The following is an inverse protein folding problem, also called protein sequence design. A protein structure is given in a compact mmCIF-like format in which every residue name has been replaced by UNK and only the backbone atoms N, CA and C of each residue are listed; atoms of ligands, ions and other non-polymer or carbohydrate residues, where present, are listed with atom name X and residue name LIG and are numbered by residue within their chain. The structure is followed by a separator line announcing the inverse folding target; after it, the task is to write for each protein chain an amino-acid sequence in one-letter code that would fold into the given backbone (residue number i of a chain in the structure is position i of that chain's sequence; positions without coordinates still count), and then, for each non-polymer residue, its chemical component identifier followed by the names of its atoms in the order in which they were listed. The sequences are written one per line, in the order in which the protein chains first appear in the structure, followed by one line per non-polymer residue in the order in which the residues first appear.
data_IF_068638814342
#
_entry.id   IF_068638814342
#
_cell.length_a   1.000
_cell.length_b   1.000
_cell.length_c   1.000
_cell.angle_alpha   90.00
_cell.angle_beta   90.00
_cell.angle_gamma   90.00
#
_symmetry.space_group_name_H-M   'P 1'
#
loop_
_entity.id
_entity.type
_entity.pdbx_description
1 polymer ?
#
# COMPACT_ATOMS: atom_id res chain seq x y z
N UNK A 1 -22.71 3.15 -9.62
CA UNK A 1 -21.96 2.24 -10.16
C UNK A 1 -22.45 1.36 -11.09
N UNK A 2 -21.68 1.04 -12.13
CA UNK A 2 -21.73 -0.14 -13.59
C UNK A 2 -21.74 -1.20 -12.48
N UNK A 3 -22.64 -2.24 -12.64
CA UNK A 3 -22.98 -3.55 -12.33
C UNK A 3 -21.53 -4.43 -12.17
N UNK A 4 -20.41 -4.32 -13.15
CA UNK A 4 -18.92 -4.75 -13.34
C UNK A 4 -18.03 -4.54 -12.38
N UNK A 5 -18.11 -3.06 -11.34
CA UNK A 5 -17.68 -2.64 -10.54
C UNK A 5 -18.02 -3.18 -9.10
N UNK A 6 -19.40 -3.26 -8.89
CA UNK A 6 -19.81 -3.94 -7.63
C UNK A 6 -19.34 -5.50 -7.23
N UNK A 7 -20.32 -6.20 -8.48
CA UNK A 7 -19.74 -7.97 -8.00
C UNK A 7 -17.80 -7.86 -8.29
N UNK A 8 -17.13 -7.39 -8.78
CA UNK A 8 -15.84 -7.69 -9.36
C UNK A 8 -14.96 -7.18 -8.29
N UNK A 9 -14.87 -6.27 -7.30
CA UNK A 9 -14.28 -5.32 -6.24
C UNK A 9 -14.72 -5.53 -5.19
N UNK A 10 -16.05 -4.62 -5.22
CA UNK A 10 -16.76 -4.28 -3.78
C UNK A 10 -17.27 -5.32 -3.18
N UNK A 11 -17.94 -6.23 -3.54
CA UNK A 11 -18.36 -7.69 -3.18
C UNK A 11 -17.27 -8.25 -2.16
N UNK A 12 -16.09 -8.50 -2.77
CA UNK A 12 -14.80 -9.35 -2.23
C UNK A 12 -14.16 -8.29 -0.85
N UNK A 13 -14.93 -7.45 -1.13
CA UNK A 13 -14.04 -6.63 0.30
C UNK A 13 -14.74 -7.07 1.85
N UNK A 14 -13.58 -7.63 2.55
CA UNK A 14 -13.51 -8.54 3.57
C UNK A 14 -14.62 -7.42 4.95
N UNK A 15 -15.41 -8.18 5.49
CA UNK A 15 -16.01 -7.67 6.58
C UNK A 15 -15.35 -7.93 7.91
N UNK A 16 -14.70 -7.32 8.33
CA UNK A 16 -14.13 -7.65 9.63
C UNK A 16 -15.59 -7.95 10.74
N UNK A 17 -15.48 -8.88 11.30
CA UNK A 17 -16.30 -9.83 12.36
C UNK A 17 -16.53 -10.01 13.56
N UNK A 18 -14.78 -9.18 13.57
CA UNK A 18 -14.35 -9.10 15.48
C UNK A 18 -14.66 -8.00 15.91
N UNK A 19 -15.94 -7.85 17.64
CA UNK A 19 -16.06 -6.52 17.53
C UNK A 19 -14.74 -5.66 18.15
N UNK A 20 -14.46 -4.44 18.14
CA UNK A 20 -13.59 -3.68 18.35
C UNK A 20 -14.09 -2.07 19.16
N UNK A 21 -13.79 -2.81 19.89
CA UNK A 21 -14.14 -1.43 21.01
C UNK A 21 -13.84 -0.17 20.51
N UNK A 22 -13.57 0.61 19.93
CA UNK A 22 -12.80 1.92 19.20
C UNK A 22 -13.53 3.15 20.62
N UNK A 23 -14.25 2.93 21.10
CA UNK A 23 -14.30 3.88 22.14
C UNK A 23 -13.11 4.08 23.34
N UNK A 24 -12.54 2.97 23.76
CA UNK A 24 -12.00 2.44 24.79
C UNK A 24 -10.28 2.74 24.20
N UNK A 25 -9.90 2.85 22.91
CA UNK A 25 -8.78 3.09 22.46
C UNK A 25 -8.44 4.41 22.26
N UNK A 26 -7.97 4.78 22.56
CA UNK A 26 -7.39 6.11 22.58
C UNK A 26 -6.51 6.38 21.06
N UNK A 27 -6.37 7.51 20.35
CA UNK A 27 -6.52 7.42 19.11
C UNK A 27 -4.36 7.41 19.04
N UNK A 28 -3.52 6.43 18.35
CA UNK A 28 -2.34 6.37 18.60
C UNK A 28 -1.53 7.87 18.02
N UNK A 29 -1.09 8.57 18.99
CA UNK A 29 0.03 9.52 18.15
C UNK A 29 1.10 9.17 17.18
N UNK A 30 1.17 7.60 16.68
CA UNK A 30 1.42 7.20 15.92
C UNK A 30 0.97 7.61 14.36
N UNK A 31 -0.49 7.99 14.61
CA UNK A 31 -1.40 7.95 13.48
C UNK A 31 -1.04 10.01 12.79
N UNK A 32 -0.82 10.52 14.01
CA UNK A 32 -0.14 11.88 13.62
C UNK A 32 -0.03 11.85 12.71
N UNK A 33 0.48 13.15 11.50
CA UNK A 33 0.95 13.30 10.07
C UNK A 33 2.56 13.18 10.45
N UNK A 34 2.81 13.76 11.24
CA UNK A 34 4.72 14.11 11.52
C UNK A 34 5.07 12.64 12.02
N UNK A 35 4.60 12.00 12.89
CA UNK A 35 5.08 10.93 13.51
C UNK A 35 4.81 9.72 12.23
N UNK A 36 3.12 9.46 12.24
CA UNK A 36 3.10 8.54 10.56
C UNK A 36 4.22 9.29 10.02
N UNK A 37 4.13 9.82 9.17
CA UNK A 37 5.41 10.08 7.73
C UNK A 37 6.89 9.65 7.93
N UNK A 38 7.16 9.92 9.09
CA UNK A 38 8.78 9.58 9.48
C UNK A 38 8.81 8.26 9.72
N UNK A 39 7.64 7.38 10.41
CA UNK A 39 7.88 5.96 10.98
C UNK A 39 7.14 5.19 9.94
N UNK A 40 6.38 5.72 8.98
CA UNK A 40 6.17 4.77 7.64
C UNK A 40 7.07 4.90 6.77
N UNK A 41 7.83 6.28 6.67
CA UNK A 41 9.07 6.17 5.75
C UNK A 41 10.09 5.08 5.81
N UNK A 42 9.98 5.03 7.49
CA UNK A 42 11.50 3.99 8.03
C UNK A 42 10.76 2.66 7.77
N UNK A 43 9.98 1.97 7.66
CA UNK A 43 9.18 0.88 7.54
C UNK A 43 9.14 0.52 5.90
N UNK A 44 8.65 1.58 4.99
CA UNK A 44 8.87 1.18 3.75
C UNK A 44 10.23 1.24 3.37
N UNK A 45 10.97 1.87 3.73
CA UNK A 45 12.41 2.22 3.13
C UNK A 45 13.43 1.41 3.46
N UNK A 46 12.71 0.39 5.20
CA UNK A 46 13.79 -0.70 5.58
C UNK A 46 12.71 -2.37 4.89
N UNK A 47 12.10 -2.24 4.03
CA UNK A 47 11.70 -3.23 3.22
C UNK A 47 12.81 -3.61 2.52
N UNK A 48 12.83 -4.89 1.96
CA UNK A 48 13.79 -5.51 1.01
C UNK A 48 13.11 -5.28 -0.25
N UNK A 49 14.07 -4.63 -1.17
CA UNK A 49 13.32 -4.65 -2.93
C UNK A 49 13.73 -5.82 -3.80
N UNK A 50 12.69 -5.92 -4.00
CA UNK A 50 12.12 -6.84 -5.07
C UNK A 50 12.78 -6.50 -6.01
N UNK A 51 12.85 -7.55 -7.48
CA UNK A 51 13.20 -7.35 -8.48
C UNK A 51 12.35 -7.07 -9.31
N UNK A 52 11.08 -8.35 -9.33
CA UNK A 52 10.10 -8.70 -9.86
C UNK A 52 8.79 -8.85 -9.25
N UNK A 53 8.11 -9.04 -9.64
CA UNK A 53 6.59 -9.73 -8.83
C UNK A 53 6.55 -11.03 -8.01
N UNK A 54 7.59 -11.94 -9.13
CA UNK A 54 7.58 -12.92 -8.71
C UNK A 54 8.83 -13.25 -7.30
N UNK A 55 9.98 -12.67 -7.32
CA UNK A 55 10.64 -12.26 -6.30
C UNK A 55 9.88 -11.57 -5.02
N UNK A 56 9.16 -10.70 -5.53
CA UNK A 56 8.20 -10.37 -4.19
C UNK A 56 7.30 -11.23 -3.67
N UNK A 57 6.87 -11.57 -4.56
CA UNK A 57 6.07 -13.11 -3.61
C UNK A 57 6.41 -13.92 -3.12
N UNK A 58 7.72 -14.46 -2.51
CA UNK A 58 8.75 -15.06 -2.52
C UNK A 58 8.82 -14.16 -1.31
N UNK A 59 9.66 -13.47 -1.07
CA UNK A 59 10.33 -12.36 -0.19
C UNK A 59 8.82 -12.17 0.92
N UNK A 60 7.67 -11.61 0.00
CA UNK A 60 6.43 -11.07 1.27
C UNK A 60 6.15 -12.87 1.53
N UNK A 61 6.44 -13.35 1.79
CA UNK A 61 5.84 -15.16 2.62
C UNK A 61 7.46 -14.92 4.10
N UNK A 62 7.74 -14.14 3.78
CA UNK A 62 9.03 -14.24 5.11
C UNK A 62 9.04 -12.57 5.94
N UNK A 63 9.08 -12.22 5.29
CA UNK A 63 9.54 -10.80 5.71
C UNK A 63 8.42 -9.65 4.66
N UNK A 64 8.44 -8.58 5.44
CA UNK A 64 7.88 -7.10 4.62
C UNK A 64 8.61 -6.84 3.43
N UNK A 65 7.90 -6.31 2.08
CA UNK A 65 8.91 -6.52 0.86
C UNK A 65 8.28 -4.97 0.00
N UNK A 66 8.91 -4.72 -0.79
CA UNK A 66 9.03 -3.53 -1.84
C UNK A 66 9.20 -3.79 -2.76
N UNK A 67 8.08 -3.70 -3.62
CA UNK A 67 8.23 -3.41 -5.10
C UNK A 67 8.23 -2.06 -5.94
N UNK A 68 8.87 -1.68 -6.50
CA UNK A 68 9.06 -0.50 -7.48
C UNK A 68 7.75 -0.46 -8.48
N UNK A 69 7.26 0.15 -8.50
CA UNK A 69 6.56 1.14 -10.20
C UNK A 69 7.03 2.47 -10.52
N UNK A 70 7.66 2.18 -12.30
CA UNK A 70 8.13 3.26 -12.60
C UNK A 70 6.99 4.46 -13.30
N UNK A 71 5.55 3.84 -13.20
CA UNK A 71 4.80 4.51 -14.10
C UNK A 71 3.73 4.28 -13.28
N UNK A 72 2.20 4.53 -13.99
CA UNK A 72 1.19 4.30 -13.75
C UNK A 72 0.98 3.04 -14.46
N UNK A 73 1.19 2.65 -15.44
CA UNK A 73 0.62 1.70 -16.17
C UNK A 73 1.04 0.16 -15.86
N UNK A 74 2.80 0.52 -15.49
CA UNK A 74 3.21 -0.91 -14.44
C UNK A 74 2.48 -0.74 -13.07
N UNK A 75 1.85 0.04 -12.40
CA UNK A 75 1.66 -0.36 -11.35
C UNK A 75 -0.19 -1.00 -11.73
N UNK A 76 -0.65 -0.22 -12.74
CA UNK A 76 -2.27 -0.99 -13.08
C UNK A 76 -1.83 -2.70 -13.57
N UNK A 77 -0.37 -2.77 -14.22
CA UNK A 77 -0.72 -4.41 -14.22
C UNK A 77 -0.28 -5.27 -13.22
N UNK A 78 0.76 -4.81 -12.13
CA UNK A 78 0.98 -5.12 -10.69
C UNK A 78 -0.35 -5.61 -10.14
N UNK A 79 -1.10 -4.64 -10.17
CA UNK A 79 -2.50 -4.44 -9.31
C UNK A 79 -3.30 -5.00 -9.95
N UNK A 80 -3.58 -6.18 -11.24
CA UNK A 80 -4.15 -6.40 -11.54
C UNK A 80 -3.09 -8.19 -11.21
N UNK A 81 -2.41 -7.88 -11.40
CA UNK A 81 -1.68 -9.70 -10.86
C UNK A 81 -2.02 -10.17 -9.33
N UNK A 82 -2.29 -8.96 -8.49
CA UNK A 82 -2.39 -9.14 -7.46
C UNK A 82 -3.85 -8.95 -6.82
N UNK A 83 -4.84 -8.81 -7.59
CA UNK A 83 -6.20 -8.85 -7.48
C UNK A 83 -6.76 -7.13 -6.63
N UNK A 84 -6.07 -6.24 -6.88
CA UNK A 84 -6.08 -5.00 -6.43
C UNK A 84 -7.03 -4.11 -7.25
N UNK A 85 -7.01 -2.54 -6.63
CA UNK A 85 -8.01 -1.93 -7.59
C UNK A 85 -6.76 -1.35 -8.83
N UNK A 86 -7.65 -0.98 -10.06
CA UNK A 86 -6.60 -0.37 -10.92
C UNK A 86 -6.24 0.88 -11.36
N UNK A 87 -7.73 1.37 -10.93
CA UNK A 87 -8.48 2.96 -11.16
C UNK A 87 -7.28 3.56 -10.29
N UNK A 88 -7.43 5.01 -10.80
CA UNK A 88 -6.88 6.23 -9.80
C UNK A 88 -8.04 7.08 -9.83
N UNK A 89 -8.12 8.20 -9.10
CA UNK A 89 -8.35 9.64 -8.93
C UNK A 89 -7.37 10.51 -8.88
N UNK A 90 -7.29 11.55 -9.86
CA UNK A 90 -6.19 12.62 -9.82
C UNK A 90 -5.03 12.54 -10.15
N UNK A 91 -4.50 11.24 -10.64
CA UNK A 91 -3.13 10.76 -10.76
C UNK A 91 -2.58 9.33 -9.64
N UNK A 92 -3.98 9.38 -8.36
CA UNK A 92 -3.28 8.36 -7.01
C UNK A 92 -4.45 7.12 -7.14
N UNK A 93 -3.62 6.46 -7.24
CA UNK A 93 -3.79 4.77 -6.94
C UNK A 93 -4.93 4.85 -5.81
N UNK A 94 -5.92 3.84 -5.75
CA UNK A 94 -6.57 3.42 -4.83
C UNK A 94 -6.10 2.88 -3.44
N UNK A 95 -6.76 3.55 -2.35
CA UNK A 95 -5.84 2.86 -0.92
C UNK A 95 -3.89 3.97 -0.89
N UNK A 96 -4.09 4.73 -1.64
CA UNK A 96 -2.06 4.99 -1.85
C UNK A 96 -1.90 5.67 -0.53
N UNK A 97 -0.99 6.00 -0.10
CA UNK A 97 -0.37 7.18 0.97
C UNK A 97 0.83 7.47 0.31
N UNK A 98 1.58 9.12 0.22
CA UNK A 98 2.04 9.12 -0.89
C UNK A 98 2.97 8.40 -2.38
N UNK A 99 1.61 7.79 -2.95
CA UNK A 99 1.90 6.79 -3.78
C UNK A 99 2.28 5.22 -3.50
N UNK A 100 2.29 5.16 -2.42
CA UNK A 100 2.58 3.36 -1.39
C UNK A 100 1.12 2.92 -1.33
N UNK A 101 1.46 1.59 -1.97
CA UNK A 101 0.01 0.89 -2.11
C UNK A 101 0.65 -0.24 -1.56
N UNK A 102 -0.24 -0.77 -0.09
CA UNK A 102 -0.04 -2.07 0.64
C UNK A 102 -0.94 -2.69 0.03
N UNK A 103 -0.48 -4.14 0.31
CA UNK A 103 -1.19 -5.22 0.44
C UNK A 103 -0.43 -6.41 0.64
N UNK A 104 -1.35 -7.33 1.43
CA UNK A 104 -1.03 -9.06 1.88
C UNK A 104 -1.52 -10.22 0.73
N UNK A 105 -0.64 -10.24 -0.41
CA UNK A 105 -0.93 -11.66 -1.17
C UNK A 105 -0.73 -12.79 -0.45
N UNK A 106 0.13 -12.75 0.47
CA UNK A 106 -0.08 -13.98 1.06
C UNK A 106 0.73 -13.92 2.82
N UNK A 107 0.00 -14.53 3.49
CA UNK A 107 0.30 -14.59 4.87
C UNK A 107 0.30 -13.14 5.65
N UNK A 108 1.18 -12.76 6.72
CA UNK A 108 1.02 -11.62 7.36
C UNK A 108 1.61 -10.34 7.14
N UNK A 109 2.76 -10.34 5.78
CA UNK A 109 4.05 -9.34 5.58
C UNK A 109 3.34 -8.22 4.86
N UNK A 110 3.56 -7.27 4.21
CA UNK A 110 3.40 -6.35 3.96
C UNK A 110 4.00 -6.45 2.32
N UNK A 111 3.12 -6.53 1.13
CA UNK A 111 3.70 -5.84 -0.09
C UNK A 111 3.54 -4.42 -0.66
N UNK A 112 4.55 -3.92 -0.50
CA UNK A 112 4.30 -2.10 -0.64
C UNK A 112 4.81 -1.87 -2.02
N UNK A 113 3.93 -1.88 -2.92
CA UNK A 113 3.99 -1.47 -4.26
C UNK A 113 4.50 0.50 -4.20
N UNK A 114 5.97 0.62 -4.55
CA UNK A 114 5.89 1.77 -4.70
C UNK A 114 6.40 2.66 -5.69
N UNK A 115 6.47 3.76 -5.64
CA UNK A 115 7.35 4.59 -6.60
C UNK A 115 8.43 4.40 -6.66
N UNK A 116 9.77 4.64 -7.63
CA UNK A 116 11.05 4.84 -6.89
C UNK A 116 11.46 5.45 -5.61
N UNK A 117 12.13 4.83 -4.65
CA UNK A 117 12.45 5.37 -3.03
C UNK A 117 12.87 6.53 -3.28
N UNK A 118 13.44 7.08 -4.27
CA UNK A 118 14.33 8.65 -4.52
C UNK A 118 13.09 9.67 -4.55
N UNK A 119 11.98 8.91 -5.43
CA UNK A 119 11.05 10.20 -5.50
C UNK A 119 10.00 9.94 -4.49
N UNK A 120 10.17 9.30 -3.26
CA UNK A 120 9.19 8.76 -2.04
C UNK A 120 9.69 9.85 -0.64
N UNK A 121 11.34 9.50 -0.74
CA UNK A 121 11.83 10.61 0.08
C UNK A 121 11.79 11.91 -0.48
N UNK A 122 12.26 12.57 -1.51
CA UNK A 122 11.73 13.65 -1.73
C UNK A 122 10.10 14.07 -1.27
N UNK A 123 9.04 13.64 -1.35
CA UNK A 123 7.83 13.36 -1.40
C UNK A 123 7.53 13.74 0.08
N UNK A 124 7.97 12.54 0.76
CA UNK A 124 7.58 12.94 2.56
C UNK A 124 8.49 14.51 2.87
N UNK A 125 10.08 14.68 2.45
CA UNK A 125 10.68 15.57 2.75
C UNK A 125 9.86 16.96 2.59
N UNK A 126 9.07 17.19 1.72
CA UNK A 126 8.75 17.95 1.45
C UNK A 126 7.39 19.14 1.81
N UNK A 127 6.68 18.08 2.45
CA UNK A 127 5.61 18.04 3.18
C UNK A 127 6.08 18.31 4.95
N UNK A 128 7.35 19.13 5.38
CA UNK A 128 8.09 19.43 6.56
C UNK A 128 7.92 20.93 6.28
N UNK A 129 7.66 21.57 5.09
CA UNK A 129 7.62 22.64 5.22
C UNK A 129 5.93 23.56 5.37
#
# INVERSE_FOLDING_TARGET
ASGNQFGNILGEIYLNQEPVDWSSIEPPSSLERSTYDHDYLELVQGAPLANDLTDALQKVDTQNTRLEYTSFRVFQSLARNLGLMTDEKAGIPRTAYRGVVECRPKGNFILFLTPPLSNLQRDFLSATR
#
